data_IF_132809128457
#
_entry.id   IF_132809128457
#
_cell.length_a   1.000
_cell.length_b   1.000
_cell.length_c   1.000
_cell.angle_alpha   90.00
_cell.angle_beta   90.00
_cell.angle_gamma   90.00
#
_symmetry.space_group_name_H-M   'P 1'
#
loop_
_entity.id
_entity.type
_entity.pdbx_description
1 polymer ?
#
# COMPACT_ATOMS: atom_id res chain seq x y z
N UNK A 1 5.22 13.70 35.70
CA UNK A 1 4.23 12.76 35.18
C UNK A 1 4.07 11.22 34.60
N UNK A 2 4.16 10.19 35.03
CA UNK A 2 3.98 9.28 34.56
C UNK A 2 3.27 9.25 32.96
N UNK A 3 3.51 9.14 31.80
CA UNK A 3 2.60 8.97 30.53
C UNK A 3 1.64 7.84 30.62
N UNK A 4 1.18 7.82 30.62
CA UNK A 4 -0.11 6.79 30.51
C UNK A 4 0.06 5.42 29.40
N UNK A 5 0.24 4.57 29.27
CA UNK A 5 0.76 3.67 28.27
C UNK A 5 -0.19 3.85 26.58
N UNK A 6 -1.40 4.51 26.57
CA UNK A 6 -1.99 4.48 25.97
C UNK A 6 -1.99 6.10 24.89
N UNK A 7 -1.19 7.12 25.91
CA UNK A 7 -0.59 8.19 25.73
C UNK A 7 0.90 8.19 24.46
N UNK A 8 1.38 6.93 25.29
CA UNK A 8 2.54 6.77 24.66
C UNK A 8 2.43 6.18 23.23
N UNK A 9 1.72 5.16 23.47
CA UNK A 9 1.21 4.30 21.77
C UNK A 9 0.69 5.83 20.53
N UNK A 10 -0.37 6.71 21.41
CA UNK A 10 -0.55 7.48 20.40
C UNK A 10 0.61 8.42 19.86
N UNK A 11 1.35 8.98 20.67
CA UNK A 11 2.26 9.49 20.61
C UNK A 11 3.21 8.72 19.49
N UNK A 12 3.49 7.93 19.62
CA UNK A 12 4.23 7.06 18.46
C UNK A 12 3.90 6.66 17.34
N UNK A 13 2.44 6.26 16.79
CA UNK A 13 1.88 6.96 15.78
C UNK A 13 2.24 8.36 15.22
N UNK A 14 1.58 9.07 16.30
CA UNK A 14 1.36 10.59 16.04
C UNK A 14 3.14 11.00 14.95
N UNK A 15 4.14 10.60 15.70
CA UNK A 15 5.47 11.02 15.68
C UNK A 15 5.35 9.91 14.03
N UNK A 16 5.13 8.52 13.97
CA UNK A 16 5.37 7.68 12.62
C UNK A 16 4.64 8.59 11.64
N UNK A 17 3.61 9.09 11.87
CA UNK A 17 2.18 9.82 10.52
C UNK A 17 3.17 11.10 9.94
N UNK A 18 3.85 11.63 11.24
CA UNK A 18 4.65 13.11 10.63
C UNK A 18 5.58 13.15 9.94
N UNK A 19 6.13 11.79 10.41
CA UNK A 19 7.69 11.86 9.79
C UNK A 19 7.18 11.39 8.38
N UNK A 20 6.65 10.37 8.27
CA UNK A 20 5.72 9.66 7.08
C UNK A 20 5.24 10.84 5.96
N UNK A 21 4.77 12.15 6.24
CA UNK A 21 4.42 12.87 5.68
C UNK A 21 5.67 14.02 5.24
N UNK A 22 6.39 14.35 6.76
CA UNK A 22 7.87 14.70 6.04
C UNK A 22 8.35 14.10 4.83
N UNK A 23 9.09 13.06 4.84
CA UNK A 23 9.70 12.10 3.94
C UNK A 23 8.67 12.41 2.86
N UNK A 24 7.46 11.97 2.95
CA UNK A 24 6.94 11.80 1.36
C UNK A 24 6.66 13.45 0.77
N UNK A 25 6.58 14.42 1.34
CA UNK A 25 6.98 15.56 0.93
C UNK A 25 8.74 16.01 0.16
N UNK A 26 9.82 15.81 0.96
CA UNK A 26 10.46 15.82 0.28
C UNK A 26 11.36 14.70 -0.72
N UNK A 27 10.74 13.53 -0.56
CA UNK A 27 10.84 12.29 -1.53
C UNK A 27 9.72 12.95 -2.87
N UNK A 28 8.99 13.28 -2.56
CA UNK A 28 8.11 13.50 -4.01
C UNK A 28 8.21 12.71 -5.59
N UNK A 29 9.71 13.84 -5.45
CA UNK A 29 10.22 13.71 -7.19
C UNK A 29 11.52 12.71 -7.18
N UNK A 30 11.40 11.80 -6.26
CA UNK A 30 11.96 10.73 -6.41
C UNK A 30 11.06 9.29 -5.98
N UNK A 31 9.60 9.28 -6.19
CA UNK A 31 9.15 8.65 -6.21
C UNK A 31 8.78 7.59 -5.16
N UNK A 32 7.93 7.89 -3.92
CA UNK A 32 7.61 7.51 -2.56
C UNK A 32 6.82 7.11 -2.88
N UNK A 33 7.60 5.19 -2.12
CA UNK A 33 6.52 3.97 -2.57
C UNK A 33 6.23 3.47 -1.13
N UNK A 34 6.92 3.95 0.09
CA UNK A 34 6.13 3.01 0.96
C UNK A 34 7.59 3.77 2.30
N UNK A 35 7.37 3.27 3.44
CA UNK A 35 8.06 3.62 4.55
C UNK A 35 7.71 2.52 5.57
N UNK A 36 8.76 2.12 6.07
CA UNK A 36 8.63 1.35 7.27
C UNK A 36 10.00 1.59 8.47
N UNK A 37 9.29 1.23 10.00
CA UNK A 37 9.91 1.65 11.02
C UNK A 37 10.19 0.37 11.73
N UNK A 38 11.76 0.28 12.01
CA UNK A 38 11.91 -1.00 12.49
C UNK A 38 13.25 -0.61 14.19
N UNK A 39 12.62 -0.84 15.06
CA UNK A 39 13.22 -0.48 16.52
C UNK A 39 14.25 -1.49 16.95
N UNK A 40 15.58 -0.68 16.75
CA UNK A 40 16.73 -1.44 17.12
C UNK A 40 16.99 -0.87 18.44
N UNK A 41 17.96 -1.99 19.02
CA UNK A 41 18.79 -1.54 20.68
C UNK A 41 19.43 -0.26 20.15
N UNK A 42 19.68 0.06 18.73
CA UNK A 42 20.72 1.03 19.04
C UNK A 42 20.11 2.43 18.45
N UNK A 43 18.86 2.27 18.01
CA UNK A 43 18.16 3.48 17.51
C UNK A 43 16.73 3.23 16.84
N UNK A 44 16.58 3.63 15.73
CA UNK A 44 15.13 3.78 14.92
C UNK A 44 15.71 3.21 13.39
N UNK A 45 15.44 2.70 13.27
CA UNK A 45 15.97 2.36 11.96
C UNK A 45 14.47 2.79 11.28
N UNK A 46 14.57 3.52 9.97
CA UNK A 46 14.10 3.91 8.61
C UNK A 46 14.22 3.72 7.43
N UNK A 47 13.25 1.95 7.00
CA UNK A 47 13.28 2.13 5.64
C UNK A 47 12.38 2.79 4.73
N UNK A 48 13.06 3.50 3.95
CA UNK A 48 12.30 4.34 2.75
C UNK A 48 12.40 3.75 1.65
N UNK A 49 10.74 3.24 0.78
CA UNK A 49 11.24 2.42 -0.28
C UNK A 49 10.85 3.77 -1.38
N UNK A 50 11.95 3.92 -2.40
CA UNK A 50 11.66 4.87 -3.45
C UNK A 50 12.00 4.42 -4.94
N UNK A 51 11.14 5.34 -6.07
CA UNK A 51 11.65 4.79 -7.56
C UNK A 51 13.11 4.71 -7.70
N UNK A 52 13.43 6.13 -7.63
CA UNK A 52 14.73 6.81 -7.60
C UNK A 52 15.82 6.49 -6.32
N UNK A 53 15.96 6.03 -5.75
CA UNK A 53 17.74 5.80 -4.60
C UNK A 53 18.33 6.85 -4.74
N UNK A 54 18.69 6.81 -6.50
CA UNK A 54 20.23 8.08 -6.87
C UNK A 54 19.39 9.61 -6.01
N UNK A 55 18.23 9.72 -6.46
CA UNK A 55 17.67 11.26 -6.09
C UNK A 55 17.61 11.84 -4.22
N UNK A 56 17.16 10.39 -3.72
CA UNK A 56 17.08 10.05 -2.33
C UNK A 56 18.49 10.63 -1.39
N UNK A 57 19.21 10.15 -2.20
CA UNK A 57 20.89 9.58 -1.59
C UNK A 57 21.72 11.13 -1.74
N UNK A 58 21.43 11.65 -3.04
CA UNK A 58 21.85 13.36 -3.50
C UNK A 58 23.06 12.43 -3.79
N UNK A 59 23.61 13.99 -4.49
CA UNK A 59 25.13 14.15 -5.01
C UNK A 59 25.90 13.94 -2.95
N UNK A 60 26.79 13.13 -3.53
CA UNK A 60 27.79 12.53 -2.62
C UNK A 60 27.43 12.28 -1.08
N UNK A 61 25.53 11.87 -1.37
CA UNK A 61 24.96 11.49 0.05
C UNK A 61 24.92 12.93 0.82
N UNK A 62 24.53 14.11 -0.04
CA UNK A 62 24.36 15.09 1.03
C UNK A 62 22.80 15.10 1.78
N UNK A 63 21.90 14.68 0.66
CA UNK A 63 20.02 14.84 0.76
C UNK A 63 20.20 13.85 1.92
N UNK A 64 20.68 12.49 2.55
CA UNK A 64 20.15 11.76 2.90
C UNK A 64 20.55 12.29 4.41
N UNK A 65 21.78 12.86 3.83
CA UNK A 65 22.71 13.60 5.52
C UNK A 65 21.79 13.98 6.47
N UNK A 66 21.16 15.23 5.32
CA UNK A 66 20.03 16.24 5.55
C UNK A 66 18.94 15.78 6.08
N UNK A 67 18.35 14.87 5.78
CA UNK A 67 17.34 13.72 6.10
C UNK A 67 17.32 13.20 7.31
N UNK A 68 18.84 12.67 7.56
CA UNK A 68 18.54 12.15 8.81
C UNK A 68 19.15 13.13 10.25
N UNK A 69 19.95 14.35 9.87
CA UNK A 69 19.86 15.29 11.18
C UNK A 69 18.35 16.27 11.17
N UNK A 70 17.56 16.71 9.79
CA UNK A 70 16.22 16.92 10.46
C UNK A 70 15.33 15.88 10.84
N UNK A 71 15.17 14.14 10.64
CA UNK A 71 14.70 12.96 11.95
C UNK A 71 15.21 13.18 13.35
N UNK A 72 16.09 13.68 13.27
CA UNK A 72 16.97 13.99 14.95
C UNK A 72 16.71 14.83 15.73
N UNK A 73 16.53 16.20 15.02
CA UNK A 73 16.53 17.69 15.56
C UNK A 73 14.73 17.96 15.05
N UNK A 74 13.96 17.53 14.27
CA UNK A 74 12.94 18.07 14.13
C UNK A 74 11.49 16.71 15.01
N UNK A 75 11.86 15.91 14.80
CA UNK A 75 10.99 14.48 15.62
C UNK A 75 11.53 13.75 16.73
N UNK A 76 12.75 14.36 17.39
CA UNK A 76 13.03 13.54 18.13
C UNK A 76 13.32 11.97 18.29
N UNK A 77 13.68 11.56 17.04
CA UNK A 77 14.23 10.25 16.87
C UNK A 77 15.47 10.05 17.48
N UNK A 78 15.23 8.56 18.39
CA UNK A 78 16.53 8.29 18.86
C UNK A 78 17.71 8.07 17.63
N UNK A 79 18.60 8.50 17.61
CA UNK A 79 20.10 7.91 16.69
C UNK A 79 18.74 7.21 15.02
N UNK A 80 18.29 8.06 14.78
CA UNK A 80 17.68 7.89 13.41
C UNK A 80 18.47 7.33 12.11
N UNK A 81 18.50 6.07 11.84
CA UNK A 81 19.28 5.64 10.24
C UNK A 81 18.16 5.24 9.28
N UNK A 82 18.38 6.01 8.33
CA UNK A 82 17.90 6.34 6.94
C UNK A 82 18.33 5.06 5.94
N UNK A 83 17.83 3.87 5.72
CA UNK A 83 17.94 3.06 5.06
C UNK A 83 17.15 3.23 3.39
N UNK A 84 17.66 3.31 2.55
CA UNK A 84 16.81 3.50 1.29
C UNK A 84 16.68 2.08 0.38
N UNK A 85 15.78 1.80 0.05
CA UNK A 85 15.22 0.42 -0.63
C UNK A 85 15.02 0.65 -2.17
N UNK A 86 15.38 0.43 -3.06
CA UNK A 86 14.75 0.56 -4.77
C UNK A 86 13.06 -0.45 -4.69
N UNK A 87 12.40 0.24 -5.58
CA UNK A 87 11.14 -0.66 -5.35
C UNK A 87 11.52 -1.48 -6.98
N UNK A 88 11.21 -2.86 -6.62
CA UNK A 88 11.99 -3.52 -7.70
C UNK A 88 10.45 -3.32 -8.77
N UNK A 89 8.97 -2.80 -8.67
CA UNK A 89 7.96 -2.75 -9.85
C UNK A 89 7.13 -1.90 -9.55
N UNK A 90 7.92 -0.16 -9.99
CA UNK A 90 7.13 0.93 -9.29
C UNK A 90 6.20 0.74 -10.25
N UNK A 91 5.69 0.09 -10.97
CA UNK A 91 3.96 -0.08 -11.62
C UNK A 91 3.26 -0.87 -10.80
N UNK A 92 3.73 -1.34 -9.91
CA UNK A 92 2.56 -2.01 -9.34
C UNK A 92 2.39 -1.75 -7.60
N UNK A 93 3.22 -0.51 -7.28
CA UNK A 93 3.32 -0.19 -6.60
C UNK A 93 2.19 1.37 -6.68
N UNK A 94 1.09 0.95 -5.34
CA UNK A 94 -0.35 2.20 -6.01
C UNK A 94 0.38 3.99 -5.55
N UNK A 95 1.05 4.28 -4.48
CA UNK A 95 1.42 5.15 -3.98
C UNK A 95 2.18 6.26 -5.58
N UNK A 96 3.20 5.48 -6.09
CA UNK A 96 4.48 5.77 -6.90
C UNK A 96 3.12 6.29 -7.88
N UNK A 97 2.34 5.44 -8.34
CA UNK A 97 1.25 5.37 -9.76
C UNK A 97 0.30 6.45 -8.99
N UNK A 98 0.19 6.94 -7.89
CA UNK A 98 -0.80 7.93 -7.36
C UNK A 98 0.19 9.20 -7.94
N UNK A 99 0.34 9.45 -7.08
CA UNK A 99 2.26 10.57 -7.67
C UNK A 99 2.22 10.76 -8.88
N UNK A 100 2.54 9.56 -9.88
CA UNK A 100 2.81 9.92 -11.33
C UNK A 100 1.70 10.46 -12.26
N UNK A 101 0.42 9.70 -11.27
CA UNK A 101 -1.06 10.79 -11.77
C UNK A 101 -0.89 11.88 -11.95
N UNK A 102 -0.75 12.10 -10.81
CA UNK A 102 -0.95 13.63 -9.62
C UNK A 102 -0.11 14.69 -10.97
N UNK A 103 1.70 13.91 -11.24
CA UNK A 103 2.10 15.22 -12.11
C UNK A 103 1.59 15.36 -13.27
N UNK A 104 1.30 13.99 -13.55
CA UNK A 104 0.44 14.06 -15.36
C UNK A 104 -0.73 14.87 -15.20
N UNK A 105 -1.25 15.09 -14.46
CA UNK A 105 -2.47 15.93 -14.34
C UNK A 105 -1.98 17.62 -14.23
N UNK A 106 -1.13 17.44 -13.55
CA UNK A 106 -0.67 19.01 -13.13
C UNK A 106 0.13 19.44 -14.42
N UNK A 107 0.92 18.83 -14.88
CA UNK A 107 1.24 19.20 -16.53
C UNK A 107 0.18 19.37 -17.58
N UNK A 108 -1.15 19.30 -17.17
CA UNK A 108 -1.83 19.74 -18.09
C UNK A 108 -2.49 18.26 -19.11
N UNK A 109 -2.58 17.23 -18.43
CA UNK A 109 -3.05 16.15 -19.41
C UNK A 109 -4.82 16.09 -19.18
N UNK A 110 -5.40 15.65 -20.03
CA UNK A 110 -6.54 15.35 -20.10
C UNK A 110 -7.00 14.37 -18.82
N UNK A 111 -7.51 14.35 -17.72
CA UNK A 111 -8.01 13.27 -17.09
C UNK A 111 -8.83 12.12 -17.72
N UNK A 112 -9.44 12.05 -18.78
CA UNK A 112 -9.61 10.67 -19.23
C UNK A 112 -8.39 9.97 -19.47
N UNK A 113 -7.45 11.01 -20.41
CA UNK A 113 -6.76 10.35 -20.99
C UNK A 113 -5.45 9.55 -19.69
N UNK A 114 -5.07 10.90 -18.89
CA UNK A 114 -4.11 10.20 -17.86
C UNK A 114 -4.95 8.67 -16.91
N UNK A 115 -6.32 8.87 -17.01
CA UNK A 115 -7.17 7.61 -16.11
C UNK A 115 -6.79 6.44 -16.32
N UNK A 116 -7.39 6.08 -17.87
CA UNK A 116 -6.69 4.95 -18.65
C UNK A 116 -5.24 4.64 -18.97
N UNK A 117 -4.58 5.70 -19.40
CA UNK A 117 -3.45 5.35 -19.54
C UNK A 117 -2.87 4.69 -17.98
N UNK A 118 -3.07 5.27 -17.17
CA UNK A 118 -2.73 4.85 -15.87
C UNK A 118 -3.26 3.32 -15.16
N UNK A 119 -4.39 2.87 -16.11
CA UNK A 119 -4.78 1.74 -15.56
C UNK A 119 -4.75 0.80 -16.48
N UNK A 120 -4.30 0.93 -17.76
CA UNK A 120 -3.36 0.54 -18.49
C UNK A 120 -2.07 0.32 -18.18
N UNK A 121 -0.80 0.94 -17.56
CA UNK A 121 0.12 0.47 -17.37
C UNK A 121 0.28 -0.15 -15.99
N UNK A 122 -0.53 -0.18 -14.97
CA UNK A 122 -0.58 -0.81 -14.07
C UNK A 122 -1.29 -2.55 -14.65
N UNK A 123 -1.85 -2.46 -15.48
CA UNK A 123 -2.69 -3.46 -15.84
C UNK A 123 -1.29 -4.81 -16.50
N UNK A 124 -0.78 -3.25 -18.03
CA UNK A 124 0.85 -4.17 -18.30
C UNK A 124 1.80 -4.69 -17.60
N UNK A 125 1.48 -3.91 -15.92
CA UNK A 125 3.07 -4.46 -15.53
C UNK A 125 2.46 -5.74 -14.58
N UNK A 126 0.82 -6.45 -15.33
CA UNK A 126 0.51 -8.07 -14.71
C UNK A 126 -0.24 -7.66 -13.00
N UNK A 127 -0.33 -6.57 -12.66
CA UNK A 127 -1.38 -6.42 -11.40
C UNK A 127 -2.94 -7.32 -11.95
N UNK A 128 -3.46 -7.86 -10.97
CA UNK A 128 -4.82 -8.44 -11.03
C UNK A 128 -6.14 -7.92 -11.14
N UNK A 129 -5.65 -6.44 -10.57
CA UNK A 129 -7.00 -5.54 -11.08
C UNK A 129 -6.70 -3.98 -10.52
N UNK A 130 -7.46 -3.18 -10.95
CA UNK A 130 -6.80 -1.97 -10.05
C UNK A 130 -8.11 -0.91 -10.55
N UNK A 131 -8.02 0.09 -9.71
CA UNK A 131 -9.61 0.90 -9.43
C UNK A 131 -8.57 2.79 -9.40
N UNK A 132 -8.65 3.78 -10.57
CA UNK A 132 -8.05 4.95 -10.21
C UNK A 132 -9.50 5.58 -10.35
N UNK A 133 -9.19 6.31 -9.08
CA UNK A 133 -10.37 7.46 -8.45
C UNK A 133 -9.88 9.23 -8.94
N UNK A 134 -10.72 9.84 -9.75
CA UNK A 134 -10.39 11.35 -9.22
C UNK A 134 -11.18 12.15 -8.87
N UNK A 135 -11.22 12.62 -7.59
CA UNK A 135 -12.44 13.19 -7.34
C UNK A 135 -12.10 14.82 -7.04
N UNK A 136 -12.91 15.80 -7.09
CA UNK A 136 -12.58 17.40 -7.42
C UNK A 136 -13.36 17.58 -8.01
N UNK A 137 -12.64 19.31 -8.47
CA UNK A 137 -12.94 19.90 -9.33
C UNK A 137 -12.55 20.00 -10.86
N UNK A 138 -12.69 18.93 -11.55
CA UNK A 138 -12.34 18.48 -12.79
C UNK A 138 -11.68 19.07 -14.25
N UNK A 139 -13.43 19.58 -14.75
CA UNK A 139 -13.75 20.12 -15.74
C UNK A 139 -14.39 21.64 -15.55
N UNK A 140 -15.36 21.66 -14.34
CA UNK A 140 -15.53 23.02 -13.97
C UNK A 140 -15.65 23.34 -12.58
N UNK A 141 -16.64 23.71 -12.04
CA UNK A 141 -16.68 24.76 -10.97
C UNK A 141 -17.63 23.50 -9.91
N UNK A 142 -18.34 22.66 -10.48
CA UNK A 142 -18.66 21.17 -9.90
C UNK A 142 -18.12 20.15 -9.74
N UNK A 143 -17.85 19.96 -8.38
CA UNK A 143 -16.78 18.34 -8.18
C UNK A 143 -17.77 17.35 -8.83
N UNK A 144 -16.93 16.42 -8.97
CA UNK A 144 -17.47 14.88 -9.33
C UNK A 144 -16.19 14.04 -9.23
N UNK A 145 -16.76 12.76 -9.08
CA UNK A 145 -15.86 11.80 -9.32
C UNK A 145 -15.73 10.73 -10.26
N UNK A 146 -14.91 10.64 -10.53
CA UNK A 146 -14.20 9.47 -11.77
C UNK A 146 -13.97 8.65 -11.46
N UNK A 147 -14.04 7.49 -12.29
CA UNK A 147 -13.31 6.09 -11.61
C UNK A 147 -13.28 5.33 -13.22
N UNK A 148 -12.13 4.99 -12.84
CA UNK A 148 -11.03 3.97 -13.81
C UNK A 148 -11.22 2.57 -13.31
N UNK A 149 -11.40 1.62 -14.40
CA UNK A 149 -11.95 0.01 -13.17
C UNK A 149 -10.99 -0.64 -14.69
N UNK A 150 -9.76 -1.61 -14.24
CA UNK A 150 -9.48 -2.74 -14.97
C UNK A 150 -9.07 -3.76 -14.20
N UNK A 151 -10.22 -5.33 -14.52
CA UNK A 151 -9.83 -6.52 -13.73
C UNK A 151 -10.13 -6.39 -12.45
N UNK A 152 -9.64 -7.60 -11.46
CA UNK A 152 -10.70 -8.00 -10.25
C UNK A 152 -10.17 -6.92 -9.13
N UNK A 153 -11.16 -6.64 -8.43
CA UNK A 153 -10.99 -5.21 -7.44
C UNK A 153 -11.92 -6.10 -6.02
N UNK A 154 -11.56 -5.97 -4.71
CA UNK A 154 -12.48 -5.73 -3.72
C UNK A 154 -12.71 -4.51 -3.07
N UNK A 155 -13.78 -4.58 -2.88
CA UNK A 155 -14.45 -3.37 -1.81
C UNK A 155 -14.18 -3.07 -1.08
N UNK A 156 -14.17 -4.74 -0.24
CA UNK A 156 -15.13 -4.56 1.60
C UNK A 156 -14.31 -6.05 1.78
N UNK A 157 -14.26 -6.29 3.14
CA UNK A 157 -13.64 -7.01 4.09
C UNK A 157 -12.08 -7.04 3.96
N UNK A 158 -11.56 -7.97 5.47
CA UNK A 158 -10.62 -8.48 5.18
C UNK A 158 -9.69 -8.58 4.22
N UNK A 159 -10.16 -8.94 2.82
CA UNK A 159 -9.43 -9.30 1.70
C UNK A 159 -9.28 -7.56 0.86
N UNK A 160 -9.99 -7.08 0.97
CA UNK A 160 -9.46 -5.77 0.43
C UNK A 160 -8.25 -4.98 1.37
N UNK A 161 -8.25 -5.09 3.13
CA UNK A 161 -7.47 -4.45 3.43
C UNK A 161 -5.97 -4.66 3.33
N UNK A 162 -6.04 -6.40 2.99
CA UNK A 162 -5.06 -7.25 3.50
C UNK A 162 -4.16 -7.47 1.31
N UNK A 163 -5.05 -7.33 0.63
CA UNK A 163 -4.35 -7.40 -0.56
C UNK A 163 -4.76 -6.34 -1.74
N UNK A 164 -5.27 -5.28 -1.35
CA UNK A 164 -5.82 -4.41 -2.02
C UNK A 164 -4.89 -3.31 -1.19
N UNK A 165 -3.88 -2.42 -2.19
CA UNK A 165 -2.10 -1.18 -1.95
C UNK A 165 -3.41 -0.34 -2.13
N UNK A 166 -3.22 0.76 -1.79
CA UNK A 166 -3.81 2.31 -1.65
C UNK A 166 -2.85 3.17 -1.99
N UNK A 167 -3.30 4.04 -2.73
CA UNK A 167 -1.79 4.93 -2.95
C UNK A 167 -3.12 6.37 -2.45
N UNK A 168 -2.34 7.45 -2.08
CA UNK A 168 -3.02 8.83 -2.23
C UNK A 168 -2.38 9.67 -2.91
N UNK A 169 -2.36 10.92 -3.65
CA UNK A 169 -2.07 11.72 -4.26
C UNK A 169 -2.50 12.82 -4.39
N UNK A 170 -2.30 14.29 -4.14
CA UNK A 170 -3.65 15.34 -4.48
C UNK A 170 -2.28 16.00 -5.78
N UNK A 171 -3.58 16.23 -6.86
CA UNK A 171 -2.63 17.11 -8.16
C UNK A 171 -3.20 18.63 -8.11
N UNK A 172 -2.25 19.81 -7.90
CA UNK A 172 -2.76 21.29 -7.85
C UNK A 172 -2.89 21.92 -9.47
N UNK A 173 -3.84 22.25 -9.16
CA UNK A 173 -4.22 22.78 -10.84
C UNK A 173 -5.01 24.61 -10.55
N UNK A 174 -4.95 24.49 -11.75
CA UNK A 174 -5.63 26.34 -11.65
C UNK A 174 -6.85 26.68 -11.28
N UNK A 175 -8.23 25.50 -11.36
CA UNK A 175 -9.06 25.52 -10.87
C UNK A 175 -9.19 25.00 -9.08
N UNK A 176 -8.14 24.86 -8.73
CA UNK A 176 -8.15 24.17 -6.73
C UNK A 176 -7.24 22.56 -7.31
N UNK A 177 -7.06 21.80 -5.78
CA UNK A 177 -7.09 20.18 -6.03
C UNK A 177 -7.24 19.66 -6.58
N UNK A 178 -7.07 18.37 -6.99
CA UNK A 178 -8.03 16.69 -7.31
C UNK A 178 -7.06 15.78 -6.71
N UNK A 179 -7.88 15.19 -5.85
CA UNK A 179 -7.41 14.36 -5.21
C UNK A 179 -7.99 12.69 -5.79
N UNK A 180 -6.23 12.34 -6.30
CA UNK A 180 -6.01 11.23 -6.92
C UNK A 180 -5.94 9.99 -5.72
N UNK A 181 -6.44 9.11 -6.16
CA UNK A 181 -6.48 7.83 -5.40
C UNK A 181 -6.57 6.10 -6.19
N UNK A 182 -5.10 5.52 -5.73
CA UNK A 182 -4.83 4.05 -6.71
C UNK A 182 -5.23 3.30 -5.67
N UNK A 183 -5.75 2.01 -6.43
CA UNK A 183 -5.71 0.72 -5.85
C UNK A 183 -5.53 -0.08 -6.26
N UNK A 184 -4.28 -1.22 -6.18
CA UNK A 184 -3.94 -1.80 -7.21
C UNK A 184 -3.88 -3.03 -6.14
N UNK A 185 -4.42 -4.02 -6.88
CA UNK A 185 -4.29 -5.81 -6.39
C UNK A 185 -3.30 -6.27 -7.18
N UNK A 186 -2.50 -6.59 -6.26
CA UNK A 186 -0.86 -7.60 -6.37
C UNK A 186 -1.00 -8.78 -7.22
N UNK A 187 0.10 -8.56 -8.23
CA UNK A 187 -0.27 -10.07 -8.90
C UNK A 187 0.03 -11.12 -7.99
N UNK A 188 -0.60 -12.39 -8.17
CA UNK A 188 -0.44 -13.57 -7.19
C UNK A 188 -1.45 -13.70 -6.31
N UNK A 189 -2.53 -12.42 -6.22
CA UNK A 189 -3.02 -12.52 -4.86
C UNK A 189 -4.13 -13.50 -4.82
N UNK A 190 -4.10 -14.46 -3.65
CA UNK A 190 -5.03 -15.60 -3.58
C UNK A 190 -6.32 -15.28 -2.98
N UNK A 191 -7.61 -15.29 -3.27
CA UNK A 191 -8.76 -15.10 -2.63
C UNK A 191 -8.99 -16.20 -1.68
N UNK A 192 -9.61 -16.18 -0.63
CA UNK A 192 -10.10 -17.54 0.26
C UNK A 192 -11.20 -18.22 -0.71
N UNK A 193 -12.05 -17.85 -1.87
CA UNK A 193 -12.55 -18.67 -2.83
C UNK A 193 -12.19 -19.35 -3.74
N UNK A 194 -10.66 -19.18 -3.96
CA UNK A 194 -9.91 -19.86 -4.75
C UNK A 194 -9.33 -20.71 -4.02
N UNK A 195 -9.77 -21.94 -4.01
CA UNK A 195 -9.12 -23.11 -3.74
C UNK A 195 -8.82 -24.12 -4.54
N UNK A 196 -7.27 -24.70 -4.58
CA UNK A 196 -6.68 -25.62 -5.55
C UNK A 196 -6.54 -26.61 -4.84
N UNK A 197 -7.28 -27.39 -5.22
CA UNK A 197 -6.96 -28.76 -4.61
C UNK A 197 -5.87 -29.59 -5.21
N UNK A 198 -5.34 -30.23 -4.34
CA UNK A 198 -3.70 -30.51 -4.72
C UNK A 198 -4.02 -32.39 -4.62
N UNK A 199 -3.69 -32.80 -5.95
CA UNK A 199 -3.20 -34.20 -5.68
C UNK A 199 -2.91 -34.92 -4.75
N UNK A 200 -3.41 -36.02 -3.81
CA UNK A 200 -2.52 -36.51 -2.66
C UNK A 200 -1.41 -36.94 -3.53
N UNK A 201 -0.14 -36.76 -2.91
CA UNK A 201 0.87 -37.25 -3.29
C UNK A 201 1.42 -38.46 -2.25
N UNK A 202 1.44 -39.66 -3.01
CA UNK A 202 1.57 -40.91 -1.87
C UNK A 202 2.74 -41.08 -0.68
N UNK A 203 3.91 -39.50 -0.89
CA UNK A 203 5.00 -39.69 -0.29
C UNK A 203 4.55 -38.24 0.98
N UNK A 204 3.73 -39.24 1.96
CA UNK A 204 4.11 -38.26 3.54
C UNK A 204 3.10 -38.08 4.40
N UNK A 205 1.80 -38.35 3.90
CA UNK A 205 0.74 -38.24 4.94
C UNK A 205 0.13 -39.25 5.67
N UNK A 206 0.10 -39.24 6.54
CA UNK A 206 -0.28 -40.72 7.80
C UNK A 206 -1.86 -40.88 7.29
N UNK A 207 -1.52 -42.14 6.69
CA UNK A 207 -3.51 -42.67 6.38
C UNK A 207 -4.06 -42.26 6.95
N UNK A 208 -5.36 -42.20 6.51
CA UNK A 208 -6.66 -41.42 7.01
C UNK A 208 -7.34 -42.75 7.78
N UNK A 209 -6.95 -43.33 9.13
CA UNK A 209 -7.96 -44.01 9.91
C UNK A 209 -8.84 -44.03 9.59
N UNK A 210 -9.08 -44.71 8.75
CA UNK A 210 -11.06 -44.67 8.97
C UNK A 210 -11.73 -44.85 9.89
N UNK A 211 -11.87 -43.26 10.65
CA UNK A 211 -13.12 -43.21 11.72
C UNK A 211 -14.14 -44.48 12.10
N UNK A 212 -14.29 -45.38 12.33
CA UNK A 212 -15.18 -46.12 12.39
C UNK A 212 -16.44 -45.15 14.07
N UNK A 213 -17.71 -44.46 13.11
CA UNK A 213 -18.45 -44.19 13.95
C UNK A 213 -19.41 -45.22 14.31
N UNK A 214 -18.87 -45.29 15.66
CA UNK A 214 -19.80 -46.62 16.53
C UNK A 214 -21.05 -46.28 17.15
N UNK A 215 -21.79 -44.86 16.72
CA UNK A 215 -22.94 -44.16 16.83
C UNK A 215 -23.94 -43.94 16.09
N UNK A 216 -23.54 -44.30 14.85
CA UNK A 216 -24.87 -43.85 13.60
C UNK A 216 -26.00 -44.70 13.80
N UNK A 217 -26.09 -45.45 14.65
CA UNK A 217 -27.79 -46.38 15.18
C UNK A 217 -28.41 -45.67 16.07
N UNK A 218 -29.20 -44.78 15.52
CA UNK A 218 -30.26 -44.23 16.29
C UNK A 218 -31.26 -45.71 17.06
N UNK A 219 -31.61 -45.93 18.30
CA UNK A 219 -32.51 -46.69 18.18
C UNK A 219 -33.82 -46.81 18.14
N UNK A 220 -34.30 -47.25 16.97
CA UNK A 220 -35.91 -47.25 16.64
C UNK A 220 -36.11 -47.59 17.05
N UNK A 221 -36.97 -46.47 18.33
CA UNK A 221 -38.29 -46.90 19.32
C UNK A 221 -39.40 -47.36 17.99
N UNK A 222 -39.60 -48.77 18.50
CA UNK A 222 -40.88 -49.84 17.63
C UNK A 222 -41.93 -49.16 18.55
N UNK A 223 -42.64 -48.03 18.40
CA UNK A 223 -44.14 -47.69 18.54
C UNK A 223 -44.40 -49.17 18.54
N UNK A 224 -45.28 -49.89 19.30
CA UNK A 224 -46.21 -50.92 19.57
C UNK A 224 -47.36 -50.17 19.90
#
# INVERSE_FOLDING_TARGET
MKENTIQKMINRNVERQLVREYLLKETERAGFGGLTFNRTPEGTKVTLQAEQVGRVIGRRGKVIHDLQRRLQEDFNLTNPQLEVEEIEESRTNAQVMASRLASSLERGWFFRRAGHSTVQNIMDAGARGCIVTLSGKITGARHRVEKFQKGHIKYCGETALQLMDVGFSTAVKKLGTVGCTVRIMRPGSKLPHEITIQERSESGLPELVAVSYTHLTLPTILLV
#
